data_IF_691916663022
#
_entry.id   IF_691916663022
#
_cell.length_a   1.000
_cell.length_b   1.000
_cell.length_c   1.000
_cell.angle_alpha   90.00
_cell.angle_beta   90.00
_cell.angle_gamma   90.00
#
_symmetry.space_group_name_H-M   'P 1'
#
loop_
_entity.id
_entity.type
_entity.pdbx_description
1 polymer ?
#
# COMPACT_ATOMS: atom_id res chain seq x y z
N UNK A 1 -11.37 3.75 -9.65
CA UNK A 1 -10.00 2.57 -9.26
C UNK A 1 -10.50 1.92 -8.87
N UNK A 2 -10.54 1.45 -7.30
CA UNK A 2 -10.98 0.79 -6.31
C UNK A 2 -12.25 1.04 -6.25
N UNK A 3 -13.23 -0.13 -6.24
CA UNK A 3 -14.35 -0.06 -5.63
C UNK A 3 -14.65 -1.17 -4.83
N UNK A 4 -15.92 -0.79 -3.49
CA UNK A 4 -16.06 -2.05 -2.85
C UNK A 4 -17.66 -1.55 -3.04
N UNK A 5 -18.66 -2.63 -2.92
CA UNK A 5 -19.70 -2.68 -2.59
C UNK A 5 -20.50 -3.73 -1.66
N UNK A 6 -20.93 -3.29 -0.40
CA UNK A 6 -21.34 -4.04 0.24
C UNK A 6 -20.32 -4.88 0.78
N UNK A 7 -19.20 -5.02 1.23
CA UNK A 7 -18.03 -5.66 1.26
C UNK A 7 -17.88 -6.57 3.09
N UNK A 8 -18.28 -7.56 3.00
CA UNK A 8 -17.70 -8.15 4.61
C UNK A 8 -16.73 -8.79 4.63
N UNK A 9 -16.20 -9.20 5.65
CA UNK A 9 -14.79 -10.28 5.75
C UNK A 9 -15.29 -10.72 6.81
N UNK A 10 -15.35 -11.91 7.51
CA UNK A 10 -15.31 -12.74 8.48
C UNK A 10 -13.82 -13.60 8.99
N UNK A 11 -13.28 -13.57 10.25
CA UNK A 11 -11.73 -14.56 10.22
C UNK A 11 -13.02 -15.58 11.12
N UNK A 12 -13.29 -17.08 10.93
CA UNK A 12 -14.08 -17.98 11.73
C UNK A 12 -15.39 -17.29 12.25
N UNK A 13 -15.94 -17.87 12.86
CA UNK A 13 -17.05 -17.45 14.23
C UNK A 13 -16.93 -16.12 14.67
N UNK A 14 -17.40 -15.26 14.65
CA UNK A 14 -17.49 -14.41 15.62
C UNK A 14 -17.69 -13.09 15.16
N UNK A 15 -17.05 -12.12 15.22
CA UNK A 15 -17.00 -10.35 14.45
C UNK A 15 -16.46 -10.62 12.86
N UNK A 16 -17.57 -9.49 11.97
CA UNK A 16 -17.10 -9.86 10.76
C UNK A 16 -15.70 -8.40 10.78
N UNK A 17 -14.65 -8.69 10.46
CA UNK A 17 -13.41 -7.86 10.57
C UNK A 17 -13.84 -6.81 9.47
N UNK A 18 -14.90 -6.54 8.62
CA UNK A 18 -15.64 -5.62 7.66
C UNK A 18 -16.71 -6.00 7.97
N UNK A 19 -17.55 -5.39 7.79
CA UNK A 19 -19.43 -5.48 7.80
C UNK A 19 -20.06 -4.43 6.70
N UNK A 20 -20.03 -5.10 5.35
CA UNK A 20 -21.06 -4.04 4.54
C UNK A 20 -20.65 -2.90 4.08
N UNK A 21 -19.05 -2.58 3.85
CA UNK A 21 -18.30 -1.31 3.44
C UNK A 21 -18.77 -1.38 1.95
N UNK A 22 -18.89 0.31 2.08
CA UNK A 22 -19.38 0.60 0.74
C UNK A 22 -18.48 2.16 0.33
N UNK A 23 -17.38 1.92 -0.27
CA UNK A 23 -16.52 3.27 -1.18
C UNK A 23 -16.42 3.13 -2.28
N UNK A 24 -15.59 4.28 -3.39
CA UNK A 24 -15.56 4.21 -4.67
C UNK A 24 -14.09 5.21 -4.57
N UNK A 25 -13.08 4.91 -4.66
CA UNK A 25 -12.11 5.56 -5.27
C UNK A 25 -11.37 6.09 -6.26
N UNK A 26 -11.22 7.14 -6.94
CA UNK A 26 -10.79 7.48 -8.41
C UNK A 26 -9.74 6.75 -8.69
N UNK A 27 -9.43 7.26 -10.19
CA UNK A 27 -8.06 6.82 -10.88
C UNK A 27 -7.09 8.34 -9.98
N UNK A 28 -6.16 8.01 -10.04
CA UNK A 28 -5.07 9.32 -9.34
C UNK A 28 -5.33 9.90 -7.65
N UNK A 29 -6.41 9.33 -7.24
CA UNK A 29 -6.42 9.54 -5.61
C UNK A 29 -6.07 9.18 -4.85
N UNK A 30 -5.54 9.90 -3.89
CA UNK A 30 -5.15 9.53 -2.64
C UNK A 30 -5.66 9.75 -1.48
N UNK A 31 -6.07 8.59 -1.24
CA UNK A 31 -6.81 8.34 0.31
C UNK A 31 -6.47 7.59 1.53
N UNK A 32 -7.17 8.23 2.81
CA UNK A 32 -6.29 7.55 3.78
C UNK A 32 -7.52 7.13 4.48
N UNK A 33 -7.06 5.59 4.77
CA UNK A 33 -8.13 4.98 5.94
C UNK A 33 -7.66 5.16 7.15
N UNK A 34 -8.58 5.43 8.00
CA UNK A 34 -7.97 6.03 9.63
C UNK A 34 -9.06 4.73 10.64
N UNK A 35 -9.07 4.83 11.97
CA UNK A 35 -9.56 4.02 12.66
C UNK A 35 -9.18 3.15 14.00
N UNK A 36 -9.51 3.03 14.91
CA UNK A 36 -8.71 2.67 16.42
C UNK A 36 -7.80 1.14 15.59
N UNK A 37 -6.90 0.60 16.78
CA UNK A 37 -6.48 -0.31 15.85
C UNK A 37 -7.67 -1.60 16.24
N UNK A 38 -7.75 -2.86 15.27
CA UNK A 38 -8.65 -3.70 15.04
C UNK A 38 -10.09 -3.07 13.94
N UNK A 39 -9.93 -1.79 13.71
CA UNK A 39 -11.23 -1.28 13.19
C UNK A 39 -11.25 -1.72 11.89
N UNK A 40 -10.07 -2.74 11.07
CA UNK A 40 -10.55 -3.36 9.82
C UNK A 40 -9.71 -3.06 8.93
N UNK A 41 -8.79 -1.85 9.09
CA UNK A 41 -8.08 -1.11 7.91
C UNK A 41 -6.95 -2.20 7.33
N UNK A 42 -6.21 -3.17 7.97
CA UNK A 42 -5.08 -3.69 7.51
C UNK A 42 -6.50 -4.93 6.50
N UNK A 43 -7.32 -5.51 6.98
CA UNK A 43 -7.93 -6.06 6.61
C UNK A 43 -8.28 -5.76 5.06
N UNK A 44 -9.03 -4.65 5.13
CA UNK A 44 -9.53 -3.85 4.17
C UNK A 44 -8.28 -3.81 2.76
N UNK A 45 -7.06 -3.56 3.42
CA UNK A 45 -5.72 -3.22 2.24
C UNK A 45 -5.68 -4.91 2.25
N UNK A 46 -5.60 -6.06 3.09
CA UNK A 46 -5.80 -7.18 2.52
C UNK A 46 -6.08 -7.95 1.29
N UNK A 47 -7.16 -7.14 1.60
CA UNK A 47 -9.01 -7.52 0.18
C UNK A 47 -8.52 -7.03 -0.87
N UNK A 48 -7.51 -6.01 -1.18
CA UNK A 48 -7.29 -4.77 -2.12
C UNK A 48 -6.15 -5.90 -2.91
N UNK A 49 -5.24 -6.44 -2.02
CA UNK A 49 -4.11 -7.06 -2.31
C UNK A 49 -4.10 -8.20 -2.69
N UNK A 50 -5.80 -8.84 -2.95
CA UNK A 50 -6.02 -10.34 -3.03
C UNK A 50 -4.96 -10.94 -1.85
N UNK A 51 -4.75 -10.81 -0.81
CA UNK A 51 -4.25 -11.42 0.24
C UNK A 51 -5.18 -12.28 0.85
N UNK A 52 -6.11 -11.52 0.41
CA UNK A 52 -7.53 -12.55 1.60
C UNK A 52 -8.52 -12.46 0.20
N UNK A 53 -9.76 -13.05 0.25
CA UNK A 53 -10.90 -12.85 -0.02
C UNK A 53 -12.42 -12.24 0.68
N UNK A 54 -13.32 -11.32 0.11
CA UNK A 54 -14.40 -11.01 1.23
C UNK A 54 -15.64 -12.14 1.05
N UNK A 55 -15.95 -12.47 2.14
CA UNK A 55 -17.00 -13.22 2.98
C UNK A 55 -18.32 -13.23 1.71
N UNK A 56 -18.23 -11.74 1.68
CA UNK A 56 -19.58 -11.32 1.23
C UNK A 56 -19.50 -9.86 0.29
N UNK A 57 -19.99 -9.51 -0.58
CA UNK A 57 -19.89 -8.05 -1.55
C UNK A 57 -18.78 -8.41 -2.76
N UNK A 58 -18.51 -7.16 -3.33
CA UNK A 58 -17.59 -7.54 -4.61
C UNK A 58 -16.80 -5.74 -4.16
N UNK A 59 -15.47 -6.26 -5.11
CA UNK A 59 -14.08 -5.35 -5.17
C UNK A 59 -13.68 -5.53 -6.58
N UNK A 60 -13.55 -3.79 -7.33
CA UNK A 60 -13.23 -3.96 -8.07
C UNK A 60 -11.71 -3.40 -8.08
N UNK A 61 -10.93 -3.70 -8.40
CA UNK A 61 -9.17 -3.01 -8.39
C UNK A 61 -9.31 -2.81 -9.92
N UNK A 62 -8.56 -1.88 -10.30
CA UNK A 62 -8.23 -1.12 -11.53
C UNK A 62 -8.50 -1.99 -13.01
N UNK A 63 -10.04 -1.89 -12.85
CA UNK A 63 -11.13 -2.45 -13.83
C UNK A 63 -11.12 -4.07 -13.36
N UNK A 64 -10.60 -4.72 -12.53
CA UNK A 64 -10.62 -6.41 -12.26
C UNK A 64 -11.35 -6.68 -11.35
N UNK A 65 -12.79 -7.22 -11.25
CA UNK A 65 -13.28 -7.50 -10.17
C UNK A 65 -13.09 -8.70 -9.44
N UNK A 66 -12.38 -8.61 -8.41
CA UNK A 66 -11.89 -9.68 -7.63
C UNK A 66 -12.06 -11.23 -7.39
N UNK A 67 -13.63 -10.86 -7.52
CA UNK A 67 -14.18 -12.46 -7.21
C UNK A 67 -14.07 -13.14 -8.18
N UNK A 68 -13.77 -12.81 -9.61
CA UNK A 68 -14.09 -13.36 -10.93
C UNK A 68 -12.33 -13.88 -10.97
N UNK A 69 -11.83 -13.24 -10.11
CA UNK A 69 -9.93 -13.68 -10.55
C UNK A 69 -9.91 -15.61 -9.83
N UNK A 70 -9.24 -16.27 -10.71
CA UNK A 70 -8.95 -17.18 -10.83
C UNK A 70 -7.26 -17.67 -9.48
N UNK A 71 -7.01 -18.77 -9.25
CA UNK A 71 -5.57 -18.81 -8.57
C UNK A 71 -4.38 -18.09 -9.65
N UNK A 72 -4.68 -18.91 -10.97
CA UNK A 72 -3.37 -18.18 -11.92
C UNK A 72 -3.66 -16.62 -12.10
N UNK A 73 -4.54 -16.59 -12.20
CA UNK A 73 -4.45 -14.56 -12.22
C UNK A 73 -4.53 -13.79 -11.51
N UNK A 74 -4.30 -14.71 -9.68
CA UNK A 74 -3.38 -13.52 -8.88
C UNK A 74 -2.45 -13.00 -8.75
N UNK A 75 -1.18 -13.74 -9.87
CA UNK A 75 0.30 -12.67 -9.56
C UNK A 75 -0.54 -11.69 -10.86
N UNK A 76 -1.27 -11.72 -11.98
CA UNK A 76 -1.30 -10.36 -12.52
C UNK A 76 -1.66 -9.49 -11.69
N UNK A 77 -3.16 -9.69 -11.20
CA UNK A 77 -3.60 -8.06 -10.46
C UNK A 77 -2.61 -7.30 -9.33
N UNK A 78 -1.67 -8.76 -8.47
CA UNK A 78 -0.43 -8.23 -7.62
C UNK A 78 0.56 -7.36 -8.53
N UNK A 79 0.50 -7.38 -9.87
CA UNK A 79 1.92 -7.01 -10.24
C UNK A 79 1.45 -5.59 -10.48
N UNK A 80 0.14 -4.97 -10.35
CA UNK A 80 -0.68 -3.62 -11.17
C UNK A 80 -0.90 -2.90 -9.64
N UNK A 81 -0.04 -3.75 -8.27
CA UNK A 81 -0.31 -3.61 -6.57
C UNK A 81 0.49 -3.22 -6.46
N UNK A 82 1.64 -2.61 -5.93
CA UNK A 82 2.72 -1.49 -5.06
C UNK A 82 1.89 -1.79 -3.35
N UNK A 83 2.38 -3.01 -3.23
CA UNK A 83 1.97 -3.42 -1.36
C UNK A 83 3.58 -2.64 -0.66
N UNK A 84 3.22 -1.98 0.46
CA UNK A 84 4.08 -1.40 1.78
C UNK A 84 3.25 -2.04 3.35
N UNK A 85 4.51 -3.10 3.77
CA UNK A 85 3.92 -3.84 4.74
C UNK A 85 4.35 -3.26 6.20
N UNK A 86 3.27 -3.13 7.12
CA UNK A 86 4.12 -2.19 8.28
C UNK A 86 4.99 -2.92 8.79
N UNK A 87 5.30 -4.09 8.79
CA UNK A 87 6.30 -5.24 9.05
C UNK A 87 7.59 -5.70 7.94
N UNK A 88 7.62 -4.76 7.15
CA UNK A 88 8.38 -4.18 5.94
C UNK A 88 8.51 -5.91 4.94
N UNK A 89 8.69 -6.96 5.12
CA UNK A 89 8.70 -8.04 4.46
C UNK A 89 9.83 -8.19 3.50
N UNK A 90 11.32 -7.80 4.17
CA UNK A 90 12.18 -7.61 3.53
C UNK A 90 12.66 -9.00 3.49
N UNK A 91 13.38 -9.54 2.26
CA UNK A 91 14.38 -10.77 1.93
C UNK A 91 15.77 -10.49 2.96
N UNK A 92 15.71 -11.24 4.25
CA UNK A 92 16.90 -11.00 4.91
C UNK A 92 17.88 -11.63 3.90
N UNK A 93 18.39 -12.51 3.28
CA UNK A 93 19.20 -13.40 2.54
C UNK A 93 19.50 -12.72 1.16
N UNK A 94 18.91 -11.49 1.21
CA UNK A 94 19.07 -10.75 -0.16
C UNK A 94 19.78 -9.11 0.12
N UNK A 95 20.61 -8.74 -0.90
CA UNK A 95 20.83 -6.99 -0.63
C UNK A 95 19.61 -6.30 -0.79
N UNK A 96 19.11 -5.36 -0.72
CA UNK A 96 18.96 -3.73 -0.92
C UNK A 96 18.50 -3.62 -2.16
N UNK A 97 19.06 -4.00 -2.61
CA UNK A 97 19.49 -3.97 -4.33
C UNK A 97 18.47 -5.27 -4.97
N UNK A 98 18.11 -6.62 -4.28
CA UNK A 98 17.70 -7.57 -5.10
C UNK A 98 16.36 -7.45 -4.25
N UNK A 99 16.35 -6.74 -3.23
CA UNK A 99 14.51 -6.51 -2.68
C UNK A 99 13.59 -5.81 -2.98
N UNK A 100 14.31 -4.33 -3.64
CA UNK A 100 13.84 -3.56 -4.39
C UNK A 100 13.99 -4.50 -6.68
N UNK A 101 14.69 -5.45 -6.74
CA UNK A 101 14.21 -5.84 -8.29
C UNK A 101 13.23 -6.58 -7.60
N UNK A 102 12.99 -7.08 -7.02
CA UNK A 102 12.19 -8.70 -7.35
C UNK A 102 10.36 -8.51 -8.00
N UNK A 103 9.74 -7.51 -7.63
CA UNK A 103 9.01 -6.92 -8.46
C UNK A 103 9.17 -6.79 -10.04
N UNK A 104 10.34 -6.31 -10.84
CA UNK A 104 11.07 -6.22 -12.11
C UNK A 104 10.90 -7.43 -12.77
N UNK A 105 12.13 -8.03 -11.71
CA UNK A 105 12.21 -9.70 -11.94
C UNK A 105 11.14 -10.30 -12.58
N UNK A 106 10.07 -10.53 -11.24
CA UNK A 106 9.01 -11.20 -11.84
C UNK A 106 8.31 -10.58 -12.70
N UNK A 107 7.99 -9.36 -13.05
CA UNK A 107 7.53 -8.80 -14.11
C UNK A 107 8.15 -9.14 -15.51
N UNK A 108 9.63 -9.95 -15.74
CA UNK A 108 9.89 -10.29 -16.96
C UNK A 108 11.23 -9.06 -17.33
N UNK A 109 11.48 -7.77 -16.45
CA UNK A 109 12.27 -6.38 -17.17
C UNK A 109 13.76 -6.99 -17.33
N UNK A 110 14.13 -6.40 -18.59
CA UNK A 110 15.58 -6.58 -18.79
C UNK A 110 16.98 -6.32 -17.27
N UNK A 111 17.86 -7.21 -17.70
CA UNK A 111 18.56 -6.80 -16.63
C UNK A 111 18.81 -5.16 -16.54
N UNK A 112 19.34 -4.87 -17.79
CA UNK A 112 19.65 -3.02 -17.89
C UNK A 112 18.83 -2.17 -17.43
N UNK A 113 17.19 -2.33 -17.82
CA UNK A 113 16.36 -2.06 -17.04
C UNK A 113 16.21 -1.74 -15.83
N UNK A 114 16.56 -3.20 -15.10
CA UNK A 114 16.49 -3.09 -13.68
C UNK A 114 17.17 -2.79 -13.09
N UNK A 115 18.31 -1.96 -13.32
CA UNK A 115 19.59 -1.46 -12.94
C UNK A 115 19.16 0.01 -12.71
N UNK A 116 18.82 0.66 -13.72
CA UNK A 116 18.24 1.89 -13.76
C UNK A 116 17.04 2.31 -12.65
N UNK A 117 15.95 1.67 -12.83
CA UNK A 117 14.81 1.51 -12.01
C UNK A 117 15.16 1.58 -10.38
N UNK A 118 15.84 0.30 -10.10
CA UNK A 118 15.77 0.31 -8.93
C UNK A 118 17.17 1.11 -7.81
N UNK A 119 17.84 1.62 -8.89
CA UNK A 119 18.81 2.91 -8.12
C UNK A 119 18.00 4.44 -8.48
N UNK A 120 16.98 4.26 -9.61
CA UNK A 120 16.40 5.86 -9.17
C UNK A 120 14.94 6.00 -8.24
N UNK A 121 14.66 4.11 -7.91
CA UNK A 121 13.27 4.01 -6.71
C UNK A 121 14.46 4.47 -5.42
N UNK A 122 15.75 3.95 -5.20
CA UNK A 122 16.55 4.18 -4.15
C UNK A 122 17.00 5.43 -3.73
N UNK A 123 17.23 6.27 -4.88
CA UNK A 123 17.18 8.01 -5.16
C UNK A 123 16.02 8.26 -4.45
N UNK A 124 14.96 8.14 -4.98
CA UNK A 124 13.77 8.75 -4.17
C UNK A 124 13.41 8.89 -2.89
N UNK A 125 14.19 7.31 -2.45
CA UNK A 125 13.66 6.95 -0.88
C UNK A 125 15.75 7.69 -0.06
N UNK A 126 16.53 8.25 -0.48
CA UNK A 126 17.73 8.46 0.21
C UNK A 126 18.57 7.49 1.05
N UNK A 127 18.55 6.12 -0.14
CA UNK A 127 19.31 4.79 0.11
C UNK A 127 20.32 3.91 -0.80
N UNK A 128 20.25 5.12 -1.82
CA UNK A 128 21.61 4.56 -2.75
C UNK A 128 22.61 4.47 -2.52
N UNK A 129 23.37 5.13 -1.18
CA UNK A 129 24.43 4.44 -1.31
C UNK A 129 24.25 3.00 -0.19
N UNK A 130 23.07 2.81 -0.14
CA UNK A 130 22.77 1.35 0.33
C UNK A 130 22.37 0.00 -0.27
N UNK A 131 22.81 0.16 -1.87
CA UNK A 131 22.34 -1.03 -2.92
C UNK A 131 22.49 -2.45 -2.30
N UNK A 132 23.73 -2.43 -1.91
CA UNK A 132 24.32 -3.77 -1.63
C UNK A 132 24.59 -3.88 -0.16
N UNK A 133 23.85 -2.93 0.69
CA UNK A 133 23.82 -3.53 2.07
C UNK A 133 22.54 -4.77 2.06
N UNK A 134 22.78 -5.18 3.31
CA UNK A 134 21.62 -6.44 3.65
C UNK A 134 20.73 -5.49 4.46
N UNK A 135 19.42 -5.58 4.36
CA UNK A 135 18.37 -5.75 5.12
C UNK A 135 18.48 -5.20 6.86
N UNK A 136 19.45 -6.57 7.54
CA UNK A 136 19.92 -7.00 8.61
C UNK A 136 20.82 -5.50 9.31
N UNK A 137 21.25 -4.72 8.13
CA UNK A 137 22.31 -4.13 8.48
C UNK A 137 21.44 -2.80 8.64
N UNK A 138 20.17 -2.37 8.37
CA UNK A 138 19.58 -1.12 8.00
C UNK A 138 18.89 -0.62 9.43
N UNK A 139 18.62 0.64 10.03
CA UNK A 139 17.48 0.65 11.23
C UNK A 139 16.29 0.24 10.39
N UNK A 140 15.42 0.22 10.94
CA UNK A 140 14.12 0.20 11.10
C UNK A 140 13.08 0.99 10.00
N UNK A 141 13.52 2.43 9.88
CA UNK A 141 13.11 3.21 9.42
C UNK A 141 13.59 3.46 7.97
N UNK A 142 15.16 2.67 7.44
CA UNK A 142 15.50 2.37 6.47
C UNK A 142 15.11 1.31 5.56
N UNK A 143 14.87 -0.08 6.49
CA UNK A 143 14.04 -1.02 6.31
C UNK A 143 12.95 -0.82 5.59
N UNK A 144 11.63 0.23 6.40
CA UNK A 144 10.60 0.83 5.60
C UNK A 144 10.75 1.52 4.54
N UNK A 145 11.56 2.12 4.53
CA UNK A 145 12.04 3.07 2.94
C UNK A 145 12.42 2.13 1.49
N UNK A 146 13.37 1.04 1.75
CA UNK A 146 13.67 -0.61 1.09
C UNK A 146 12.19 -0.84 0.89
N UNK A 147 11.24 -1.24 2.18
CA UNK A 147 9.89 -1.52 1.25
C UNK A 147 9.21 -0.64 0.31
N UNK A 148 9.04 0.89 0.70
CA UNK A 148 8.95 1.75 -0.15
C UNK A 148 8.91 2.13 -1.45
N UNK A 149 10.52 1.44 -1.87
CA UNK A 149 11.42 1.48 -2.96
C UNK A 149 10.66 0.58 -3.52
N UNK A 150 10.52 -0.68 -2.69
CA UNK A 150 9.70 -1.99 -3.68
C UNK A 150 8.92 -1.94 -4.69
N UNK A 151 7.72 -1.53 -3.22
CA UNK A 151 6.08 -1.10 -3.89
C UNK A 151 6.07 0.04 -5.36
N UNK A 152 7.23 0.76 -5.24
CA UNK A 152 7.27 1.96 -6.10
C UNK A 152 8.08 1.56 -7.46
N UNK A 153 8.80 0.74 -7.53
CA UNK A 153 9.80 0.88 -8.61
C UNK A 153 8.78 0.04 -9.73
N UNK A 154 7.83 -0.67 -9.46
CA UNK A 154 7.40 -0.67 -10.87
C UNK A 154 6.37 -0.28 -11.71
N UNK A 155 6.34 1.40 -11.02
CA UNK A 155 5.31 1.96 -11.30
C UNK A 155 4.20 1.85 -11.50
N UNK A 156 3.25 1.38 -10.60
CA UNK A 156 2.15 0.23 -10.13
C UNK A 156 0.98 1.93 -10.75
N UNK A 157 0.12 1.28 -10.91
CA UNK A 157 -1.57 1.87 -11.21
C UNK A 157 -2.16 1.94 -9.45
N UNK A 158 -1.85 1.19 -8.32
CA UNK A 158 -2.61 1.44 -7.46
C UNK A 158 -1.01 0.88 -6.31
N UNK A 159 -1.15 1.61 -5.35
CA UNK A 159 -0.26 1.88 -4.22
C UNK A 159 -1.17 1.85 -3.06
N UNK A 160 -1.05 0.69 -2.27
CA UNK A 160 -1.12 0.63 -0.82
C UNK A 160 -0.49 0.06 0.29
N UNK A 161 -0.76 0.84 1.41
CA UNK A 161 0.41 1.40 2.53
C UNK A 161 -0.45 1.56 3.53
N UNK A 162 0.17 0.03 4.28
CA UNK A 162 -0.09 -0.22 5.85
C UNK A 162 0.80 0.22 6.94
N UNK A 163 0.04 1.53 7.59
CA UNK A 163 1.13 2.37 8.40
C UNK A 163 2.54 2.33 8.36
N UNK A 164 2.74 3.13 6.87
CA UNK A 164 3.86 3.02 6.27
C UNK A 164 5.14 4.33 7.10
N UNK A 165 4.74 4.88 7.81
CA UNK A 165 5.36 6.04 8.91
C UNK A 165 5.56 5.45 9.88
N UNK A 166 4.51 4.55 10.65
CA UNK A 166 5.01 3.72 11.86
C UNK A 166 6.52 4.24 12.84
N UNK A 167 7.37 3.75 12.00
CA UNK A 167 8.53 3.30 12.46
C UNK A 167 9.91 4.65 12.01
N UNK A 168 9.08 5.91 11.58
CA UNK A 168 9.81 7.02 10.95
C UNK A 168 9.75 8.17 11.96
N UNK A 169 10.54 9.02 12.25
CA UNK A 169 10.31 10.33 13.06
C UNK A 169 9.31 11.52 11.69
N UNK A 170 8.72 11.94 12.80
CA UNK A 170 7.72 12.76 11.96
C UNK A 170 8.75 13.75 10.93
N UNK A 171 9.85 14.50 10.82
CA UNK A 171 10.41 15.13 9.33
C UNK A 171 10.55 14.00 8.37
N UNK A 172 10.74 12.76 8.54
CA UNK A 172 10.65 11.56 7.43
C UNK A 172 9.48 11.13 6.93
N UNK A 173 8.47 11.03 7.92
CA UNK A 173 6.84 10.64 7.93
C UNK A 173 6.59 11.50 6.96
N UNK A 174 6.64 13.28 6.76
CA UNK A 174 6.42 14.23 5.81
C UNK A 174 6.80 13.74 5.03
N UNK A 175 7.95 13.59 4.90
CA UNK A 175 8.72 13.24 3.16
C UNK A 175 7.98 12.08 2.42
N UNK A 176 7.93 11.14 3.55
CA UNK A 176 7.63 9.79 2.50
C UNK A 176 5.72 10.07 2.18
N UNK A 177 5.07 10.75 2.86
CA UNK A 177 3.42 11.17 2.60
C UNK A 177 3.82 12.18 1.43
N UNK A 178 4.27 13.43 1.64
CA UNK A 178 4.66 13.76 0.22
C UNK A 178 4.99 13.03 -1.37
N UNK A 179 5.39 12.23 -1.19
CA UNK A 179 6.13 11.38 -2.20
C UNK A 179 4.95 10.31 -2.92
N UNK A 180 4.33 10.14 -1.65
CA UNK A 180 2.71 9.23 -2.44
C UNK A 180 1.67 10.28 -2.75
N UNK A 181 1.80 11.60 -2.45
CA UNK A 181 1.14 12.60 -2.90
C UNK A 181 1.34 12.80 -4.53
N UNK A 182 2.82 12.68 -4.42
CA UNK A 182 3.30 12.79 -5.82
C UNK A 182 3.19 12.16 -6.76
N UNK A 183 3.17 10.86 -6.45
CA UNK A 183 2.66 9.70 -7.08
C UNK A 183 0.68 9.85 -7.47
N UNK A 184 -0.25 9.82 -6.73
CA UNK A 184 -1.16 10.65 -6.53
C UNK A 184 -1.35 11.38 -8.17
N UNK A 185 -0.33 12.66 -7.85
CA UNK A 185 -0.83 13.77 -9.01
C UNK A 185 -0.22 13.29 -10.16
N UNK A 186 0.74 12.36 -10.03
CA UNK A 186 1.06 11.46 -11.72
C UNK A 186 0.02 10.54 -12.03
N UNK A 187 -1.23 10.32 -11.61
CA UNK A 187 -2.03 9.32 -11.67
C UNK A 187 -2.25 8.21 -11.10
N UNK A 188 -1.17 7.38 -10.34
CA UNK A 188 -1.16 6.59 -9.19
C UNK A 188 -2.17 6.60 -8.10
N UNK A 189 -2.84 5.74 -8.28
CA UNK A 189 -4.30 5.90 -7.25
C UNK A 189 -3.77 5.57 -5.77
N UNK A 190 -3.63 6.08 -4.67
CA UNK A 190 -3.21 5.44 -3.39
C UNK A 190 -4.05 6.05 -2.58
N UNK A 191 -3.97 4.28 -1.52
CA UNK A 191 -4.38 4.15 -0.65
C UNK A 191 -3.76 4.05 0.93
N UNK A 192 -3.60 4.78 1.82
CA UNK A 192 -2.71 4.67 3.20
C UNK A 192 -3.62 3.94 4.36
N UNK A 193 -3.39 3.23 5.47
CA UNK A 193 -3.89 2.98 6.48
C UNK A 193 -2.69 3.84 7.06
N UNK A 194 -3.51 4.84 8.05
CA UNK A 194 -2.85 5.37 8.92
C UNK A 194 -3.67 5.87 10.36
N UNK A 195 -2.94 5.67 11.24
CA UNK A 195 -3.67 6.27 12.68
C UNK A 195 -3.29 7.92 13.25
N UNK A 196 -2.16 7.91 12.63
CA UNK A 196 -1.45 9.66 12.48
C UNK A 196 -2.52 11.03 11.77
N UNK A 197 -3.34 11.15 12.63
CA UNK A 197 -4.19 12.00 12.22
C UNK A 197 -3.43 13.66 11.92
N UNK A 198 -2.82 13.76 13.13
CA UNK A 198 -1.86 15.35 12.58
C UNK A 198 -1.52 15.31 11.54
N UNK A 199 -0.61 13.87 10.80
CA UNK A 199 -0.09 13.90 9.28
C UNK A 199 -1.32 13.88 8.18
N UNK A 200 -2.27 12.79 8.60
CA UNK A 200 -3.87 13.31 7.74
C UNK A 200 -4.20 14.54 7.61
N UNK A 201 -4.23 15.20 8.31
CA UNK A 201 -4.78 16.61 9.00
C UNK A 201 -4.02 17.54 7.84
N UNK A 202 -2.56 17.31 8.11
CA UNK A 202 -1.52 18.11 7.35
C UNK A 202 -1.48 18.09 5.56
N UNK A 203 -1.76 16.79 5.28
CA UNK A 203 -1.47 16.50 3.92
C UNK A 203 -2.88 16.64 3.22
N UNK A 204 -4.35 16.82 3.95
CA UNK A 204 -5.15 17.45 3.56
C UNK A 204 -6.12 16.25 2.34
N UNK A 205 -5.61 15.15 2.31
CA UNK A 205 -5.95 14.06 1.51
C UNK A 205 -7.85 13.63 1.72
N UNK A 206 -8.24 12.72 0.92
CA UNK A 206 -9.60 12.31 1.23
C UNK A 206 -9.38 10.64 2.62
N UNK A 207 -10.25 11.18 3.28
CA UNK A 207 -10.28 10.16 4.29
C UNK A 207 -11.67 9.47 4.55
N UNK A 208 -11.28 8.05 4.76
CA UNK A 208 -12.71 7.13 5.07
C UNK A 208 -11.94 6.96 6.28
N UNK A 209 -13.09 6.77 7.58
CA UNK A 209 -13.38 6.48 9.00
C UNK A 209 -13.63 4.94 9.11
N UNK A 210 -13.17 4.04 9.19
CA UNK A 210 -13.50 2.56 9.82
C UNK A 210 -13.61 2.63 11.52
N UNK A 211 -14.55 1.81 11.85
CA UNK A 211 -14.95 1.43 13.23
C UNK A 211 -16.15 0.62 13.29
N UNK A 212 -15.49 -0.49 14.42
CA UNK A 212 -15.34 -2.06 14.35
C UNK A 212 -16.33 -2.41 12.53
N UNK A 213 -15.47 -2.40 12.12
CA UNK A 213 -15.53 -3.25 10.44
C UNK A 213 -16.23 -2.14 9.86
N UNK A 214 -16.40 -1.37 10.07
CA UNK A 214 -17.77 -0.27 9.32
C UNK A 214 -17.33 1.02 8.48
N UNK A 215 -17.90 1.14 7.93
CA UNK A 215 -17.29 3.09 7.14
C UNK A 215 -18.34 3.99 7.55
N UNK A 216 -17.86 4.63 9.15
CA UNK A 216 -18.86 5.58 9.23
C UNK A 216 -18.53 6.99 9.05
N UNK A 217 -17.46 7.12 8.69
CA UNK A 217 -17.13 8.88 7.79
C UNK A 217 -16.66 8.52 6.52
N UNK A 218 -16.85 9.55 5.57
CA UNK A 218 -15.63 9.63 4.34
C UNK A 218 -16.13 10.91 4.01
N UNK A 219 -14.98 12.11 4.10
CA UNK A 219 -15.11 13.41 4.24
C UNK A 219 -13.35 13.91 3.92
N UNK A 220 -13.68 15.19 3.04
CA UNK A 220 -11.95 15.54 3.02
C UNK A 220 -11.66 16.55 4.24
N UNK A 221 -10.76 16.39 4.84
CA UNK A 221 -10.27 17.66 6.01
C UNK A 221 -10.64 19.30 5.37
N UNK A 222 -10.97 20.29 5.84
CA UNK A 222 -10.86 21.27 5.58
C UNK A 222 -9.70 22.12 5.24
N UNK A 223 -9.02 22.92 4.71
CA UNK A 223 -7.86 23.38 4.48
C UNK A 223 -7.20 24.10 5.89
#
# INVERSE_FOLDING_TARGET
>A
MISFDKVSKRYGPGHDALAEVSFEIGAGEMVFVTGHSGAGKSTLLKLIGLVERPTRGQIVVNHTQLANVRRRGIPNVRRGIGMVFQDHRLLTDRTVFDNIALPLIISGTSREEIGKRVRAALDKVGLLAKEKDSPLALSAGEQQRVGIARAIVGKPPVIIADEPTGNLDPQLSAEIMQLFAEFGAVGTTVLVASHDLHLIKRIGKRVLVLDHGRLIDDFRPAP
#
